data_IF_297490674237
#
_entry.id   IF_297490674237
#
_cell.length_a   1.000
_cell.length_b   1.000
_cell.length_c   1.000
_cell.angle_alpha   90.00
_cell.angle_beta   90.00
_cell.angle_gamma   90.00
#
_symmetry.space_group_name_H-M   'P 1'
#
loop_
_entity.id
_entity.type
_entity.pdbx_description
1 polymer ?
#
# COMPACT_ATOMS: atom_id res chain seq x y z
N UNK A 1 4.92 -9.47 23.99
CA UNK A 1 4.06 -9.29 22.41
C UNK A 1 5.08 -8.78 21.66
N UNK A 2 4.79 -9.28 20.37
CA UNK A 2 5.36 -8.51 19.03
C UNK A 2 4.40 -7.27 18.69
N UNK A 3 5.27 -6.08 18.92
CA UNK A 3 4.65 -4.68 17.93
C UNK A 3 4.38 -4.99 16.51
N UNK A 4 3.44 -4.69 15.55
CA UNK A 4 3.18 -4.35 14.17
C UNK A 4 4.11 -3.65 13.89
N UNK A 5 4.82 -4.10 12.94
CA UNK A 5 5.68 -2.71 12.13
C UNK A 5 4.57 -1.99 11.34
N UNK A 6 4.56 -0.97 10.66
CA UNK A 6 3.52 0.04 9.95
C UNK A 6 3.42 -0.87 8.29
N UNK A 7 4.90 -1.25 7.93
CA UNK A 7 4.33 -2.01 6.92
C UNK A 7 3.09 -3.05 7.07
N UNK A 8 3.60 -4.39 8.22
CA UNK A 8 2.23 -5.34 8.61
C UNK A 8 1.39 -4.49 8.76
N UNK A 9 1.17 -3.48 9.50
CA UNK A 9 -0.52 -2.80 9.85
C UNK A 9 -1.23 -2.03 8.11
N UNK A 10 -0.38 -1.59 7.45
CA UNK A 10 -0.89 -0.97 6.05
C UNK A 10 -1.09 -1.97 5.46
N UNK A 11 -0.70 -3.11 5.29
CA UNK A 11 -0.63 -4.65 4.18
C UNK A 11 -2.14 -5.14 5.02
N UNK A 12 -1.91 -5.21 6.63
CA UNK A 12 -2.96 -5.53 7.15
C UNK A 12 -4.45 -5.23 7.28
N UNK A 13 -4.53 -3.60 6.92
CA UNK A 13 -5.26 -2.96 6.99
C UNK A 13 -6.58 -3.24 5.35
N UNK A 14 -5.46 -3.25 4.33
CA UNK A 14 -5.98 -3.22 3.32
C UNK A 14 -6.90 -4.69 3.17
N UNK A 15 -5.82 -5.36 3.51
CA UNK A 15 -6.74 -6.77 3.30
C UNK A 15 -8.08 -7.24 4.03
N UNK A 16 -7.69 -6.18 5.09
CA UNK A 16 -9.18 -6.38 5.99
C UNK A 16 -10.29 -5.92 5.03
N UNK A 17 -10.20 -4.11 4.27
CA UNK A 17 -11.02 -3.65 3.38
C UNK A 17 -11.18 -4.49 2.21
N UNK A 18 -10.22 -5.42 1.76
CA UNK A 18 -10.24 -6.16 0.72
C UNK A 18 -11.19 -7.69 0.84
N UNK A 19 -11.28 -7.90 2.21
CA UNK A 19 -12.10 -9.11 2.39
C UNK A 19 -13.55 -8.86 2.90
N UNK A 20 -13.72 -7.63 3.34
CA UNK A 20 -15.13 -7.14 3.79
C UNK A 20 -15.71 -6.24 2.80
N UNK A 21 -17.16 -7.31 2.55
CA UNK A 21 -17.92 -6.60 1.26
C UNK A 21 -18.68 -5.26 1.45
N UNK A 22 -18.55 -4.59 2.56
CA UNK A 22 -19.32 -3.62 3.12
C UNK A 22 -18.28 -2.43 2.30
N UNK A 23 -17.08 -2.47 2.18
CA UNK A 23 -16.17 -1.66 1.32
C UNK A 23 -16.22 -2.22 -0.61
N UNK A 24 -16.83 -1.42 -1.15
CA UNK A 24 -16.48 -1.33 -2.73
C UNK A 24 -15.76 -0.15 -3.39
N UNK A 25 -15.72 -0.24 -4.66
CA UNK A 25 -14.91 1.09 -5.58
C UNK A 25 -16.48 1.88 -6.02
N UNK A 26 -15.17 3.28 -5.80
CA UNK A 26 -15.76 4.31 -6.32
C UNK A 26 -14.70 5.41 -6.47
N UNK A 27 -15.11 6.29 -7.36
CA UNK A 27 -13.72 7.14 -7.62
C UNK A 27 -14.28 8.52 -7.03
N UNK A 28 -15.81 8.76 -7.05
CA UNK A 28 -16.34 10.15 -6.24
C UNK A 28 -16.22 9.90 -4.72
N UNK A 29 -16.95 8.74 -3.95
CA UNK A 29 -16.71 8.92 -2.93
C UNK A 29 -15.86 7.79 -1.64
N UNK A 30 -14.85 8.15 -2.11
CA UNK A 30 -13.30 7.23 -1.78
C UNK A 30 -12.73 7.17 -0.88
N UNK A 31 -13.00 7.73 0.28
CA UNK A 31 -12.68 8.00 1.74
C UNK A 31 -13.05 7.18 2.65
N UNK A 32 -13.84 5.75 2.58
CA UNK A 32 -14.40 5.57 3.16
C UNK A 32 -16.20 5.42 3.07
N UNK A 33 -16.86 4.60 3.10
CA UNK A 33 -16.39 2.89 3.11
C UNK A 33 -16.26 2.24 2.01
N UNK A 34 -16.17 2.94 0.58
CA UNK A 34 -15.86 2.58 -0.68
C UNK A 34 -14.27 3.81 -0.77
N UNK A 35 -13.36 2.58 -1.66
CA UNK A 35 -12.16 3.51 -2.21
C UNK A 35 -12.00 3.13 -3.66
N UNK A 36 -10.88 4.20 -4.26
CA UNK A 36 -11.12 3.53 -5.30
C UNK A 36 -9.02 3.44 -5.21
N UNK A 37 -8.16 3.00 -6.27
CA UNK A 37 -6.86 2.43 -6.24
C UNK A 37 -6.30 3.22 -5.54
N UNK A 38 -6.30 4.71 -5.41
CA UNK A 38 -4.77 5.35 -4.81
C UNK A 38 -5.72 5.44 -3.20
N UNK A 39 -7.16 5.84 -3.29
CA UNK A 39 -7.33 6.19 -1.80
C UNK A 39 -7.23 4.75 -1.11
N UNK A 40 -7.25 3.65 -1.26
CA UNK A 40 -7.25 2.74 -0.87
C UNK A 40 -5.61 2.28 -0.09
N UNK A 41 -4.72 2.34 -0.66
CA UNK A 41 -3.87 2.52 -0.82
C UNK A 41 -3.16 3.62 0.30
N UNK A 42 -3.51 4.90 -0.46
CA UNK A 42 -3.38 6.05 1.01
C UNK A 42 -3.96 5.97 2.09
N UNK A 43 -5.03 5.70 2.25
CA UNK A 43 -5.33 5.04 3.18
C UNK A 43 -4.94 4.02 4.04
N UNK A 44 -4.40 2.87 3.77
CA UNK A 44 -3.74 1.86 4.31
C UNK A 44 -2.56 2.27 4.87
N UNK A 45 -1.70 3.46 4.49
CA UNK A 45 -0.60 4.23 5.25
C UNK A 45 -1.11 4.98 6.20
N UNK A 46 -2.08 5.68 5.89
CA UNK A 46 -2.43 6.93 6.91
C UNK A 46 -2.71 5.83 8.41
N UNK A 47 -3.51 5.30 7.78
CA UNK A 47 -4.17 3.85 9.29
C UNK A 47 -2.97 3.32 9.74
N UNK A 48 -1.65 3.36 9.25
CA UNK A 48 -0.62 2.38 10.01
C UNK A 48 0.42 4.15 10.50
N UNK A 49 -0.22 4.82 10.40
CA UNK A 49 0.52 5.84 10.86
C UNK A 49 1.70 6.39 10.39
N UNK A 50 1.89 6.19 9.26
CA UNK A 50 2.45 6.84 7.86
C UNK A 50 1.78 7.68 7.46
N UNK A 51 2.14 9.11 8.07
CA UNK A 51 1.24 10.26 7.45
C UNK A 51 1.29 10.80 5.74
N UNK A 52 0.82 9.64 5.12
CA UNK A 52 1.09 9.77 3.19
C UNK A 52 -0.49 11.23 3.25
N UNK A 53 -0.82 10.54 3.59
CA UNK A 53 -2.58 11.39 3.31
C UNK A 53 -2.22 13.03 3.49
N UNK A 54 -2.02 13.00 5.23
CA UNK A 54 -1.20 14.51 5.40
C UNK A 54 -0.52 15.32 4.73
N UNK A 55 0.46 14.60 4.33
CA UNK A 55 1.36 15.30 3.06
C UNK A 55 0.79 15.77 1.90
N UNK A 56 -0.49 15.18 2.09
CA UNK A 56 -1.27 15.70 0.55
C UNK A 56 -1.11 15.00 -0.46
N UNK A 57 -0.80 13.72 -0.20
CA UNK A 57 -1.29 11.97 -1.17
C UNK A 57 -3.29 12.11 -1.79
N UNK A 58 -3.12 12.11 -2.92
CA UNK A 58 -4.60 12.15 -2.93
C UNK A 58 -5.12 11.41 -4.02
N UNK A 59 -4.22 11.30 -5.41
CA UNK A 59 -4.45 10.43 -6.28
C UNK A 59 -3.02 9.56 -6.50
N UNK A 60 -3.06 8.99 -7.77
CA UNK A 60 -2.04 8.53 -8.07
C UNK A 60 -0.57 9.34 -8.79
N UNK A 61 -1.28 10.38 -9.06
CA UNK A 61 -0.39 11.50 -10.26
C UNK A 61 0.55 11.97 -8.67
N UNK A 62 -0.16 12.31 -7.11
CA UNK A 62 1.25 13.07 -6.34
C UNK A 62 1.24 11.62 -5.66
N UNK A 63 0.70 10.68 -5.17
CA UNK A 63 1.35 9.74 -4.64
C UNK A 63 2.90 9.75 -4.29
N UNK A 64 3.53 9.57 -5.33
CA UNK A 64 5.45 9.28 -5.45
C UNK A 64 5.68 10.48 -4.52
N UNK A 65 5.32 11.64 -4.40
CA UNK A 65 6.13 12.85 -4.15
C UNK A 65 5.69 13.12 -2.06
N UNK A 66 4.48 12.64 -2.84
CA UNK A 66 4.12 12.49 -0.69
C UNK A 66 4.65 11.11 -0.02
N UNK A 67 4.59 9.91 -0.72
CA UNK A 67 4.69 9.04 0.01
C UNK A 67 6.85 9.30 0.29
N UNK A 68 7.30 9.30 -0.69
CA UNK A 68 9.11 9.43 -0.79
C UNK A 68 9.17 10.60 0.31
N UNK A 69 8.41 11.90 0.49
CA UNK A 69 8.44 12.69 1.87
C UNK A 69 8.22 12.21 3.21
N UNK A 70 7.37 10.74 3.56
CA UNK A 70 7.15 10.02 4.34
C UNK A 70 7.94 8.56 4.97
N UNK A 71 8.98 8.61 3.95
CA UNK A 71 9.89 7.47 4.21
C UNK A 71 10.33 6.71 3.50
N UNK A 72 9.17 6.65 2.50
CA UNK A 72 9.36 5.83 1.37
C UNK A 72 11.04 5.75 0.46
N UNK A 73 11.54 4.93 0.08
CA UNK A 73 12.32 4.88 -1.47
C UNK A 73 11.59 4.57 -2.39
N UNK A 74 12.38 5.00 -3.68
CA UNK A 74 11.64 4.36 -5.06
C UNK A 74 12.98 3.12 -5.21
N UNK A 75 12.40 2.36 -5.44
CA UNK A 75 13.15 0.85 -5.65
C UNK A 75 12.98 -0.04 -6.99
N UNK A 76 12.77 0.81 -7.64
CA UNK A 76 12.46 0.31 -9.21
C UNK A 76 13.55 -0.32 -9.75
N UNK A 77 14.83 0.45 -9.56
CA UNK A 77 15.76 -0.27 -10.39
C UNK A 77 15.98 -2.07 -9.43
N UNK A 78 15.25 -1.88 -8.59
CA UNK A 78 16.17 -3.08 -7.49
C UNK A 78 14.65 -4.21 -8.04
N UNK A 79 13.66 -4.44 -8.83
CA UNK A 79 12.63 -5.12 -9.17
C UNK A 79 12.45 -5.12 -10.46
N UNK A 80 12.18 -6.46 -10.73
CA UNK A 80 11.64 -6.69 -12.14
C UNK A 80 10.03 -6.27 -12.34
N UNK A 81 10.16 -5.37 -12.85
CA UNK A 81 8.43 -5.03 -13.12
C UNK A 81 7.60 -5.99 -14.22
N UNK A 82 8.28 -7.03 -14.90
CA UNK A 82 7.54 -7.85 -15.42
C UNK A 82 7.28 -9.05 -15.02
N UNK A 83 8.08 -9.57 -13.72
CA UNK A 83 7.87 -10.73 -13.00
C UNK A 83 6.90 -10.16 -11.68
N UNK A 84 7.88 -8.79 -10.91
CA UNK A 84 8.01 -9.09 -9.92
C UNK A 84 8.48 -9.30 -8.84
N UNK A 85 9.51 -9.82 -9.58
CA UNK A 85 10.79 -10.40 -8.94
C UNK A 85 11.26 -9.02 -7.87
N UNK A 86 11.92 -9.76 -6.79
CA UNK A 86 12.54 -8.31 -6.07
C UNK A 86 11.92 -7.45 -5.42
N UNK A 87 10.16 -8.11 -5.83
CA UNK A 87 9.21 -6.81 -4.60
C UNK A 87 9.22 -7.70 -3.08
N UNK A 88 8.95 -6.83 -2.18
CA UNK A 88 8.33 -7.32 -0.75
C UNK A 88 7.23 -6.60 -0.71
N UNK A 89 6.57 -7.45 0.69
CA UNK A 89 5.28 -7.17 1.19
C UNK A 89 5.32 -5.17 1.70
N UNK A 90 4.12 -4.83 1.39
CA UNK A 90 4.59 -2.88 1.47
C UNK A 90 4.34 -2.39 0.46
N UNK A 91 5.27 -2.92 -0.62
CA UNK A 91 6.08 -2.14 -1.91
C UNK A 91 4.42 -1.49 -2.75
N UNK A 92 4.14 -0.46 -2.84
CA UNK A 92 3.36 0.64 -3.58
C UNK A 92 4.35 0.46 -4.94
N UNK A 93 3.44 0.00 -5.77
CA UNK A 93 3.63 -0.25 -7.47
C UNK A 93 2.76 0.98 -7.99
N UNK A 94 3.06 1.96 -8.65
CA UNK A 94 2.25 2.97 -9.20
C UNK A 94 1.95 3.14 -10.56
N UNK A 95 1.50 3.51 -11.32
CA UNK A 95 1.51 3.89 -12.61
C UNK A 95 0.30 5.27 -12.38
N UNK A 96 1.45 6.67 -13.02
CA UNK A 96 0.97 8.11 -12.19
C UNK A 96 -0.17 8.52 -12.88
N UNK A 97 -0.43 8.15 -13.96
CA UNK A 97 -1.84 8.44 -14.60
C UNK A 97 -2.72 7.39 -14.56
N UNK A 98 -3.13 6.27 -14.02
CA UNK A 98 -3.75 4.82 -14.75
C UNK A 98 -4.39 4.27 -13.18
N UNK A 99 -3.17 3.91 -11.83
CA UNK A 99 -3.52 2.60 -11.25
C UNK A 99 -2.51 2.96 -9.93
N UNK A 100 -2.44 2.15 -9.60
CA UNK A 100 -1.59 1.64 -7.99
C UNK A 100 -2.19 0.52 -7.73
N UNK A 101 -1.22 -0.85 -6.96
CA UNK A 101 -1.25 -1.53 -6.23
C UNK A 101 -0.73 -1.50 -5.06
N UNK A 102 -0.78 -2.78 -4.18
CA UNK A 102 0.29 -2.83 -3.02
C UNK A 102 0.62 -4.46 -3.65
N UNK A 103 1.68 -5.21 -3.07
CA UNK A 103 2.54 -5.94 -3.11
C UNK A 103 2.45 -6.40 -1.88
N UNK A 104 1.94 -7.55 -1.29
CA UNK A 104 1.26 -8.25 -0.75
C UNK A 104 2.70 -9.76 0.16
N UNK A 105 2.87 -9.92 -0.88
CA UNK A 105 4.03 -10.74 -0.75
C UNK A 105 3.52 -12.12 -1.43
N UNK A 106 4.75 -12.84 -2.08
CA UNK A 106 4.25 -14.13 -2.45
C UNK A 106 3.72 -14.29 -3.81
N UNK A 107 4.12 -13.22 -5.12
CA UNK A 107 3.39 -12.54 -5.90
C UNK A 107 2.17 -12.62 -5.95
N UNK A 108 1.88 -11.93 -5.16
CA UNK A 108 0.20 -11.25 -4.92
C UNK A 108 0.41 -9.86 -4.62
N UNK A 109 -0.87 -9.12 -4.99
CA UNK A 109 -1.54 -7.92 -4.98
C UNK A 109 -2.57 -7.92 -4.46
N UNK A 110 -2.87 -6.34 -3.47
CA UNK A 110 -4.34 -5.76 -3.29
C UNK A 110 -4.72 -4.57 -3.72
N UNK A 111 -5.58 -4.27 -4.28
CA UNK A 111 -6.44 -3.60 -5.29
C UNK A 111 -7.50 -3.27 -5.30
N UNK A 112 -8.01 -1.60 -5.34
CA UNK A 112 -9.48 -1.70 -5.70
C UNK A 112 -9.03 -0.70 -7.37
N UNK A 113 -10.74 -1.92 -8.03
CA UNK A 113 -10.27 -2.27 -9.57
C UNK A 113 -10.98 -0.82 -9.94
N UNK A 114 -12.58 -1.82 -9.46
CA UNK A 114 -13.48 -1.60 -10.58
C UNK A 114 -15.51 -1.68 -9.54
N UNK A 115 -16.19 -0.84 -10.11
CA UNK A 115 -17.46 -1.26 -9.59
C UNK A 115 -18.28 -1.92 -10.06
N UNK A 116 -19.70 -2.46 -9.14
CA UNK A 116 -20.20 -3.40 -9.76
C UNK A 116 -20.85 -3.55 -10.87
N UNK A 117 -20.62 -2.32 -11.86
CA UNK A 117 -21.41 -1.93 -13.39
C UNK A 117 -19.94 -1.85 -14.59
N UNK A 118 -18.79 -2.30 -13.95
CA UNK A 118 -17.96 -1.95 -14.73
C UNK A 118 -17.47 -0.19 -15.05
N UNK A 119 -17.93 0.53 -13.91
CA UNK A 119 -17.56 1.49 -14.18
C UNK A 119 -16.73 2.20 -12.90
N UNK A 120 -16.36 3.59 -12.69
CA UNK A 120 -15.36 4.26 -12.05
C UNK A 120 -15.99 4.70 -10.62
N UNK A 121 -17.23 5.40 -11.02
CA UNK A 121 -18.52 5.71 -9.73
C UNK A 121 -19.57 5.62 -10.30
N UNK A 122 -20.84 5.66 -9.11
CA UNK A 122 -22.07 5.44 -9.35
C UNK A 122 -22.66 4.36 -9.06
N UNK A 123 -21.88 3.04 -8.46
CA UNK A 123 -22.16 1.27 -7.69
C UNK A 123 -23.07 1.88 -6.76
N UNK A 124 -23.62 0.99 -6.07
CA UNK A 124 -23.95 0.78 -5.12
C UNK A 124 -22.46 0.76 -3.98
N UNK A 125 -22.78 1.01 -2.60
CA UNK A 125 -21.91 0.99 -1.08
C UNK A 125 -21.47 -0.22 -1.56
N UNK A 126 -20.35 -0.36 -1.00
CA UNK A 126 -20.07 -1.97 -0.84
C UNK A 126 -19.54 -2.97 -2.13
N UNK A 127 -19.53 -4.33 -1.89
CA UNK A 127 -18.70 -4.56 -2.88
C UNK A 127 -19.62 -5.87 -3.16
N UNK A 128 -20.34 -5.51 -4.60
CA UNK A 128 -21.43 -6.37 -4.50
C UNK A 128 -20.92 -7.75 -5.76
N UNK A 129 -19.08 -7.64 -6.23
CA UNK A 129 -18.95 -8.53 -7.43
C UNK A 129 -17.97 -9.70 -6.34
N UNK A 130 -17.29 -8.95 -4.64
CA UNK A 130 -16.21 -9.96 -4.39
C UNK A 130 -15.28 -9.13 -5.07
N UNK A 131 -15.14 -8.90 -6.27
CA UNK A 131 -13.69 -8.37 -7.05
C UNK A 131 -13.47 -6.87 -6.85
N UNK A 132 -14.11 -5.91 -6.33
CA UNK A 132 -14.11 -4.62 -6.21
C UNK A 132 -12.78 -4.20 -5.92
N UNK A 133 -12.57 -4.83 -4.39
CA UNK A 133 -11.35 -4.55 -4.05
C UNK A 133 -10.87 -5.82 -3.55
N UNK A 134 -9.55 -6.49 -4.18
CA UNK A 134 -9.50 -7.70 -3.95
C UNK A 134 -8.06 -7.82 -4.27
N UNK A 135 -7.54 -9.44 -3.79
CA UNK A 135 -6.02 -9.47 -4.04
C UNK A 135 -6.09 -10.94 -4.94
N UNK A 136 -5.16 -10.34 -5.45
CA UNK A 136 -5.15 -10.95 -6.86
C UNK A 136 -3.54 -11.47 -7.13
N UNK A 137 -2.65 -12.36 -8.28
CA UNK A 137 -1.58 -12.49 -8.60
C UNK A 137 -0.82 -11.25 -9.38
N UNK A 138 0.24 -10.86 -8.60
CA UNK A 138 0.99 -9.64 -9.52
C UNK A 138 0.68 -9.89 -11.32
N UNK A 139 0.36 -8.80 -11.85
CA UNK A 139 0.50 -8.59 -13.44
C UNK A 139 1.42 -7.80 -13.75
N UNK A 140 1.68 -7.61 -14.80
CA UNK A 140 2.11 -6.42 -15.69
C UNK A 140 1.41 -5.56 -16.43
N UNK A 141 1.06 -4.41 -15.47
CA UNK A 141 0.23 -3.40 -16.08
C UNK A 141 0.16 -2.89 -17.58
N UNK A 142 -0.82 -2.95 -18.08
CA UNK A 142 -0.84 -3.17 -20.28
C UNK A 142 -0.42 -1.54 -19.99
N UNK A 143 -0.41 -0.73 -19.48
CA UNK A 143 -0.10 0.69 -19.63
C UNK A 143 1.34 0.48 -18.84
N UNK A 144 2.01 -0.22 -18.68
CA UNK A 144 3.30 -0.20 -17.44
C UNK A 144 3.19 0.01 -16.16
N UNK A 145 3.96 -0.01 -15.15
CA UNK A 145 4.46 0.42 -13.96
C UNK A 145 5.34 1.90 -14.15
N UNK A 146 5.30 2.67 -13.58
CA UNK A 146 6.28 4.07 -13.93
C UNK A 146 7.23 3.88 -12.37
N UNK A 147 6.99 3.43 -11.03
CA UNK A 147 7.53 3.00 -10.23
C UNK A 147 7.19 2.24 -9.04
N UNK A 148 8.13 1.47 -8.00
CA UNK A 148 7.72 1.18 -6.85
C UNK A 148 8.68 1.58 -6.07
N UNK A 149 7.58 1.85 -4.75
CA UNK A 149 8.22 2.82 -3.91
C UNK A 149 8.36 1.92 -2.94
N UNK A 150 9.22 1.89 -1.98
CA UNK A 150 9.12 1.07 -0.25
C UNK A 150 9.68 1.77 0.62
N UNK A 151 8.69 1.46 1.54
CA UNK A 151 8.71 2.08 3.04
C UNK A 151 10.19 1.63 3.84
N UNK A 152 10.84 2.64 4.01
CA UNK A 152 12.28 2.05 4.61
C UNK A 152 12.57 2.78 6.11
N UNK A 153 12.05 3.49 6.40
CA UNK A 153 11.74 4.14 7.76
C UNK A 153 10.95 3.14 9.00
N UNK A 154 11.96 2.16 9.27
CA UNK A 154 10.94 0.79 10.21
C UNK A 154 10.88 1.43 11.55
N UNK A 155 9.75 1.04 11.78
CA UNK A 155 9.52 1.30 13.64
C UNK A 155 10.62 0.67 14.47
N UNK A 156 11.76 1.80 14.66
CA UNK A 156 12.83 1.30 15.46
C UNK A 156 11.95 0.47 17.08
N UNK A 157 11.57 0.31 17.43
CA UNK A 157 11.32 -0.06 18.13
C UNK A 157 10.69 -0.90 18.57
N UNK A 158 10.52 -1.24 18.05
CA UNK A 158 9.83 -1.83 17.83
C UNK A 158 10.46 -2.74 18.96
N UNK A 159 10.10 -2.40 19.48
CA UNK A 159 9.97 -2.21 20.33
C UNK A 159 9.91 -3.61 21.11
N UNK A 160 10.11 -4.01 20.73
CA UNK A 160 10.08 -4.65 20.90
C UNK A 160 10.29 -5.05 21.86
N UNK A 161 9.98 -4.95 22.84
CA UNK A 161 10.31 -5.11 23.68
C UNK A 161 11.27 -6.28 24.12
N UNK A 162 11.70 -6.25 23.92
CA UNK A 162 12.52 -6.48 24.20
C UNK A 162 13.34 -6.35 24.60
N UNK A 163 13.95 -6.67 24.40
CA UNK A 163 14.92 -5.91 24.45
C UNK A 163 15.76 -6.51 24.11
N UNK A 164 15.99 -5.82 23.64
CA UNK A 164 16.57 -5.74 23.47
C UNK A 164 17.61 -5.81 23.01
N UNK A 165 17.68 -5.66 23.16
CA UNK A 165 18.41 -4.88 21.65
C UNK A 165 19.25 -4.90 21.70
N UNK A 166 19.79 -4.53 21.15
CA UNK A 166 19.78 -4.32 20.60
C UNK A 166 20.29 -3.84 19.91
N UNK A 167 20.19 -3.90 20.00
CA UNK A 167 20.36 -3.54 18.80
C UNK A 167 20.75 -3.29 18.11
N UNK A 168 21.47 -2.99 18.41
CA UNK A 168 21.25 -2.93 17.50
C UNK A 168 21.08 -2.26 16.76
N UNK A 169 21.62 -2.49 17.00
CA UNK A 169 21.29 -1.81 16.32
C UNK A 169 21.77 -1.43 16.10
N UNK A 170 22.16 -1.58 16.47
CA UNK A 170 21.84 -0.57 15.50
C UNK A 170 21.99 -0.26 15.40
N UNK A 171 22.20 0.27 15.64
CA UNK A 171 22.19 0.17 14.63
C UNK A 171 22.41 0.67 14.68
N UNK A 172 22.90 0.59 15.61
CA UNK A 172 22.80 1.04 15.19
C UNK A 172 22.80 1.57 15.38
N UNK A 173 23.18 1.74 15.46
CA UNK A 173 22.79 2.13 15.38
C UNK A 173 23.29 2.38 15.23
N UNK A 174 23.74 2.52 16.03
CA UNK A 174 23.53 2.42 15.41
C UNK A 174 23.33 2.72 16.09
N UNK A 175 23.63 3.17 16.48
CA UNK A 175 23.10 2.96 16.33
C UNK A 175 23.26 3.16 16.37
N UNK A 176 23.72 2.92 16.51
CA UNK A 176 23.47 3.00 16.32
C UNK A 176 23.05 4.01 16.25
N UNK A 177 23.57 3.35 17.10
CA UNK A 177 23.46 3.51 16.51
C UNK A 177 23.46 3.84 16.56
#
# INVERSE_FOLDING_TARGET
MMKMTKIEKAVTWALAIANDNTHGYDQQYRWGPDYDCSSLIISAWQQAGVPVKTKGAAYTGNMKSAFLACGFTDVTSRVNLRTGNGMKRGDVIINTLHHTVMYIGNGRIVAARINENGKVSGGKTGDQTGMEIMVQDYYFYQYGWDCVLRYMKEDATTDISSPSAPAASSESENVRK
#
